data_IF_465669838984
#
_entry.id   IF_465669838984
#
_cell.length_a   1.000
_cell.length_b   1.000
_cell.length_c   1.000
_cell.angle_alpha   90.00
_cell.angle_beta   90.00
_cell.angle_gamma   90.00
#
_symmetry.space_group_name_H-M   'P 1'
#
loop_
_entity.id
_entity.type
_entity.pdbx_description
1 polymer ?
#
# COMPACT_ATOMS: atom_id res chain seq x y z
N UNK A 1 14.45 -1.11 53.39
CA UNK A 1 14.99 -2.33 51.92
C UNK A 1 14.93 -1.06 50.92
N UNK A 2 16.55 -1.26 50.20
CA UNK A 2 16.83 -0.05 49.10
C UNK A 2 17.51 -1.02 47.97
N UNK A 3 17.70 -0.61 47.24
CA UNK A 3 18.50 -1.41 46.06
C UNK A 3 18.76 -3.10 46.29
N UNK A 4 18.09 -3.37 46.36
CA UNK A 4 18.01 -5.14 46.94
C UNK A 4 18.43 -5.67 48.39
N UNK A 5 18.52 -4.33 48.77
CA UNK A 5 19.44 -4.66 50.31
C UNK A 5 18.52 -3.93 51.53
N UNK A 6 18.82 -5.21 52.27
CA UNK A 6 17.81 -4.52 53.79
C UNK A 6 19.22 -4.24 54.89
N UNK A 7 18.36 -2.93 55.34
CA UNK A 7 19.34 -2.14 56.60
C UNK A 7 18.56 -2.03 58.21
N UNK A 8 19.19 -2.28 59.35
CA UNK A 8 18.54 -2.04 60.60
C UNK A 8 18.93 -0.78 61.03
N UNK A 9 18.05 0.11 61.16
CA UNK A 9 18.55 1.35 61.82
C UNK A 9 17.78 1.38 63.27
N UNK A 10 18.90 1.89 64.24
CA UNK A 10 18.18 2.44 65.65
C UNK A 10 18.63 4.16 65.56
N UNK A 11 17.36 4.79 65.47
CA UNK A 11 17.42 5.94 65.21
C UNK A 11 16.22 7.00 66.22
N UNK A 12 16.61 8.28 66.31
CA UNK A 12 15.36 8.89 66.93
C UNK A 12 14.94 10.45 66.02
N UNK A 13 14.98 9.54 64.42
CA UNK A 13 14.54 10.46 63.78
C UNK A 13 13.23 10.88 64.04
N UNK A 14 12.76 12.49 63.18
CA UNK A 14 11.75 12.72 63.71
C UNK A 14 10.44 12.38 62.59
N UNK A 15 11.12 11.96 61.24
CA UNK A 15 11.03 11.40 60.24
C UNK A 15 11.23 10.45 59.55
N UNK A 16 10.44 9.29 58.38
CA UNK A 16 10.82 8.39 57.88
C UNK A 16 11.86 8.71 56.96
N UNK A 17 11.83 10.01 56.24
CA UNK A 17 12.91 10.25 55.05
C UNK A 17 14.31 10.59 56.06
N UNK A 18 14.56 11.19 57.08
CA UNK A 18 15.48 11.35 57.92
C UNK A 18 16.05 9.54 58.41
N UNK A 19 15.13 8.99 59.15
CA UNK A 19 15.57 7.26 59.34
C UNK A 19 16.14 7.05 58.03
N UNK A 20 15.81 6.94 56.77
CA UNK A 20 16.31 6.13 55.37
C UNK A 20 17.41 6.90 55.30
N UNK A 21 17.96 8.45 55.55
CA UNK A 21 19.05 8.91 55.08
C UNK A 21 20.17 8.64 56.19
N UNK A 22 20.05 8.67 57.44
CA UNK A 22 20.52 7.95 58.27
C UNK A 22 21.18 6.25 58.43
N UNK A 23 20.15 6.05 58.02
CA UNK A 23 20.51 4.28 57.42
C UNK A 23 21.48 4.57 56.10
N UNK A 24 22.18 5.63 55.38
CA UNK A 24 22.69 5.46 54.80
C UNK A 24 22.31 5.86 53.17
N UNK A 25 20.89 5.69 53.27
CA UNK A 25 20.48 5.95 51.49
C UNK A 25 19.66 7.19 51.38
N UNK A 26 20.26 7.53 50.43
CA UNK A 26 19.57 9.12 50.08
C UNK A 26 18.74 8.75 48.51
N UNK A 27 17.35 9.85 48.94
CA UNK A 27 16.52 9.78 48.11
C UNK A 27 16.84 10.84 46.80
N UNK A 28 17.09 10.49 46.06
CA UNK A 28 17.52 11.37 44.62
C UNK A 28 16.22 11.41 43.99
N UNK A 29 15.60 12.59 43.10
CA UNK A 29 14.96 13.22 42.02
C UNK A 29 13.64 13.02 42.31
N UNK A 30 12.95 11.84 41.25
CA UNK A 30 11.49 11.49 42.11
C UNK A 30 11.42 10.45 42.76
N UNK A 31 12.58 9.61 43.67
CA UNK A 31 12.74 8.48 44.46
C UNK A 31 11.65 8.87 46.04
N UNK A 32 11.05 7.64 45.98
CA UNK A 32 10.09 7.88 47.48
C UNK A 32 10.20 6.43 48.18
N UNK A 33 9.61 6.91 49.85
CA UNK A 33 9.23 5.60 50.22
C UNK A 33 8.22 5.05 50.23
N UNK A 34 8.22 3.62 50.63
CA UNK A 34 6.81 2.96 50.65
C UNK A 34 5.67 2.97 51.59
N UNK A 35 6.50 4.20 52.41
CA UNK A 35 5.38 5.10 53.70
C UNK A 35 5.89 6.51 53.15
N UNK A 36 4.59 7.40 53.82
CA UNK A 36 5.65 8.80 53.48
C UNK A 36 6.54 9.24 54.12
N UNK A 37 7.18 9.92 53.97
CA UNK A 37 8.97 10.16 54.37
C UNK A 37 8.37 11.51 54.90
N UNK A 38 7.51 11.90 55.45
CA UNK A 38 6.77 12.84 56.38
C UNK A 38 6.70 12.32 57.41
N UNK A 39 6.31 11.47 57.62
CA UNK A 39 5.83 10.61 58.87
C UNK A 39 6.66 9.60 59.99
N UNK A 40 6.09 10.19 60.93
CA UNK A 40 6.72 9.39 62.15
C UNK A 40 7.64 7.97 62.21
N UNK A 41 8.80 7.47 61.92
CA UNK A 41 8.48 6.38 62.10
C UNK A 41 8.33 5.34 63.52
N UNK A 42 7.45 4.09 62.97
CA UNK A 42 7.59 3.08 63.97
C UNK A 42 8.26 2.01 64.27
N UNK A 43 8.43 1.41 65.63
CA UNK A 43 9.08 0.46 66.30
C UNK A 43 8.81 -0.52 65.12
N UNK A 44 9.79 -1.64 64.55
CA UNK A 44 9.17 -2.59 63.42
C UNK A 44 9.04 -2.39 62.37
N UNK A 45 8.75 -1.06 61.56
CA UNK A 45 8.35 -0.59 60.78
C UNK A 45 9.08 -1.01 59.51
N UNK A 46 8.97 -1.81 58.69
CA UNK A 46 10.01 -2.12 56.87
C UNK A 46 9.54 -0.60 56.11
N UNK A 47 10.49 0.32 55.86
CA UNK A 47 10.34 1.09 54.66
C UNK A 47 11.22 0.65 53.53
N UNK A 48 10.51 0.57 52.79
CA UNK A 48 11.36 0.51 51.32
C UNK A 48 11.12 1.27 50.39
N UNK A 49 12.67 1.46 50.05
CA UNK A 49 12.60 2.92 49.31
C UNK A 49 12.36 2.46 47.61
N UNK A 50 11.33 3.41 47.01
CA UNK A 50 11.33 2.97 45.56
C UNK A 50 12.20 3.52 44.95
N UNK A 51 12.93 3.53 43.95
CA UNK A 51 13.78 3.88 43.13
C UNK A 51 13.12 4.21 41.59
N UNK A 52 12.81 5.51 41.32
CA UNK A 52 11.73 6.19 40.64
C UNK A 52 13.09 6.95 39.03
N UNK A 53 12.67 6.28 38.18
CA UNK A 53 13.65 7.06 37.04
C UNK A 53 12.65 7.12 35.82
N UNK A 54 12.10 8.93 35.37
CA UNK A 54 11.68 9.17 34.29
C UNK A 54 12.56 9.48 33.38
N UNK A 55 11.67 8.78 31.74
CA UNK A 55 12.42 8.93 30.60
C UNK A 55 11.64 9.60 29.23
N UNK A 56 12.22 10.01 28.39
CA UNK A 56 11.22 10.13 27.10
C UNK A 56 11.19 8.81 25.69
N UNK A 57 10.52 8.15 25.45
CA UNK A 57 10.28 7.26 24.30
C UNK A 57 9.64 8.32 23.14
N UNK A 58 10.32 8.18 22.02
CA UNK A 58 10.02 9.07 20.89
C UNK A 58 9.26 7.68 19.64
N UNK A 59 8.04 7.78 19.36
CA UNK A 59 7.99 6.57 18.50
C UNK A 59 7.71 7.41 16.91
N UNK A 60 8.00 6.77 15.84
CA UNK A 60 7.54 7.51 14.81
C UNK A 60 6.74 6.43 13.60
N UNK A 61 5.82 7.02 13.41
CA UNK A 61 4.88 6.03 12.73
C UNK A 61 4.86 6.53 11.23
N UNK A 62 4.11 5.72 10.49
CA UNK A 62 4.16 6.34 8.87
C UNK A 62 2.38 6.70 9.23
N UNK A 63 1.94 7.89 8.41
CA UNK A 63 0.33 8.39 8.21
C UNK A 63 0.46 7.85 6.60
N UNK A 64 -0.10 6.77 6.18
CA UNK A 64 -0.99 6.29 5.16
C UNK A 64 -0.80 7.89 4.28
N UNK A 65 -1.51 7.78 3.15
CA UNK A 65 -1.68 8.13 1.86
C UNK A 65 -2.89 8.03 1.61
N UNK A 66 -3.68 9.20 0.89
CA UNK A 66 -4.90 8.75 -0.07
C UNK A 66 -4.77 8.56 -1.11
N UNK A 67 -5.57 7.87 -2.02
CA UNK A 67 -5.68 7.34 -3.49
C UNK A 67 -6.77 8.36 -4.16
N UNK A 68 -6.63 9.49 -4.95
CA UNK A 68 -7.66 10.14 -5.48
C UNK A 68 -7.59 9.71 -6.78
N UNK A 69 -8.85 9.31 -7.67
CA UNK A 69 -8.70 8.98 -8.82
C UNK A 69 -9.84 10.41 -9.97
N UNK A 70 -8.89 10.87 -11.13
CA UNK A 70 -9.47 11.55 -11.38
C UNK A 70 -9.40 11.53 -12.84
N UNK A 71 -10.98 11.67 -14.01
CA UNK A 71 -11.49 10.82 -14.99
C UNK A 71 -10.64 12.03 -15.91
N UNK A 72 -10.14 11.18 -17.09
CA UNK A 72 -8.94 11.80 -18.20
C UNK A 72 -9.89 11.56 -19.63
N UNK A 73 -10.47 12.33 -20.51
CA UNK A 73 -11.09 12.16 -21.62
C UNK A 73 -9.64 12.49 -22.88
N UNK A 74 -8.21 12.96 -22.50
CA UNK A 74 -7.47 12.42 -23.59
C UNK A 74 -6.76 11.11 -23.55
N UNK A 75 -7.16 10.24 -22.31
CA UNK A 75 -6.73 8.82 -21.96
C UNK A 75 -7.65 7.81 -22.72
N UNK A 76 -7.17 6.80 -23.42
CA UNK A 76 -7.77 5.51 -23.39
C UNK A 76 -8.44 4.81 -22.41
N UNK A 77 -10.04 4.90 -22.47
CA UNK A 77 -10.91 3.41 -21.49
C UNK A 77 -9.69 2.12 -21.30
N UNK A 78 -9.32 2.61 -19.80
CA UNK A 78 -8.66 1.29 -19.08
C UNK A 78 -7.24 1.88 -19.20
N UNK A 79 -6.66 2.69 -19.80
CA UNK A 79 -5.46 3.52 -19.32
C UNK A 79 -5.50 3.98 -18.01
N UNK A 80 -4.59 3.50 -16.81
CA UNK A 80 -4.59 4.30 -15.98
C UNK A 80 -2.76 4.87 -15.79
N UNK A 81 -2.64 6.41 -15.09
CA UNK A 81 -1.46 7.01 -15.34
C UNK A 81 -1.23 7.71 -14.31
N UNK A 82 -0.34 7.56 -13.46
CA UNK A 82 0.09 8.23 -11.93
C UNK A 82 0.30 9.66 -11.95
N UNK A 83 -0.26 10.95 -12.33
CA UNK A 83 0.22 11.92 -12.45
C UNK A 83 0.87 12.47 -11.34
N UNK A 84 0.59 11.70 -9.57
CA UNK A 84 1.90 12.41 -8.64
C UNK A 84 1.47 11.39 -7.78
N UNK A 85 2.72 10.90 -7.56
CA UNK A 85 3.38 9.86 -6.41
C UNK A 85 2.95 10.18 -5.14
N UNK A 86 2.36 8.86 -4.41
CA UNK A 86 1.84 9.07 -3.40
C UNK A 86 3.04 9.24 -2.24
N UNK A 87 2.64 10.29 -0.80
CA UNK A 87 3.70 10.04 0.25
C UNK A 87 3.47 9.87 1.71
N UNK A 88 3.76 8.70 2.12
CA UNK A 88 3.32 8.29 3.44
C UNK A 88 4.02 9.75 4.58
N UNK A 89 2.93 10.25 4.90
CA UNK A 89 3.43 11.46 6.16
C UNK A 89 4.22 10.27 7.36
N UNK A 90 4.35 11.14 8.40
CA UNK A 90 5.14 10.95 9.45
C UNK A 90 4.51 10.93 10.80
N UNK A 91 4.24 10.32 11.85
CA UNK A 91 3.53 10.87 12.93
C UNK A 91 4.34 10.73 13.99
N UNK A 92 4.83 10.92 14.86
CA UNK A 92 5.69 11.40 16.45
C UNK A 92 4.76 11.55 17.29
N UNK A 93 4.91 10.15 18.02
CA UNK A 93 4.66 10.38 19.79
C UNK A 93 5.31 10.27 20.85
N UNK A 94 5.32 10.41 21.31
CA UNK A 94 5.72 11.00 22.64
C UNK A 94 5.30 10.55 23.87
N UNK A 95 6.27 9.38 24.93
CA UNK A 95 5.57 8.70 25.77
C UNK A 95 6.25 9.31 26.97
N UNK A 96 6.07 9.65 28.09
CA UNK A 96 6.79 9.45 29.22
C UNK A 96 6.83 8.14 29.51
N UNK A 97 7.72 7.14 30.23
CA UNK A 97 8.39 6.19 30.83
C UNK A 97 8.62 6.32 31.93
N UNK A 98 7.83 5.86 33.13
CA UNK A 98 8.23 5.70 34.69
C UNK A 98 8.94 4.17 34.38
N UNK A 99 10.14 4.17 35.55
CA UNK A 99 10.56 3.25 35.96
C UNK A 99 10.72 2.98 37.56
N UNK A 100 10.36 1.80 38.09
CA UNK A 100 10.01 1.55 39.05
C UNK A 100 11.07 0.27 39.49
N UNK A 101 12.15 0.82 40.78
CA UNK A 101 13.06 -0.42 40.97
C UNK A 101 13.41 -1.46 40.17
N UNK A 102 13.68 -0.55 38.82
CA UNK A 102 14.07 -1.75 37.27
C UNK A 102 13.12 -1.76 36.55
N UNK A 103 11.45 -1.71 37.31
CA UNK A 103 10.49 -2.48 36.60
C UNK A 103 10.11 -1.09 35.85
N UNK A 104 9.74 -1.41 34.51
CA UNK A 104 9.37 -0.25 33.43
C UNK A 104 7.84 -0.30 33.44
N UNK A 105 7.09 0.74 34.27
CA UNK A 105 5.85 0.82 34.07
C UNK A 105 5.06 1.14 32.48
N UNK A 106 3.58 1.44 32.54
CA UNK A 106 2.97 1.36 31.50
C UNK A 106 3.25 2.57 30.49
N UNK A 107 3.87 2.79 29.51
CA UNK A 107 4.54 4.44 28.98
C UNK A 107 3.19 4.84 29.04
N UNK A 108 3.08 6.67 29.37
CA UNK A 108 2.09 7.21 29.37
C UNK A 108 1.75 8.04 28.28
N UNK A 109 1.37 7.94 27.31
CA UNK A 109 1.28 9.19 25.66
C UNK A 109 1.18 10.78 26.49
N UNK A 110 2.05 11.31 25.78
CA UNK A 110 2.86 12.91 26.41
C UNK A 110 1.91 13.96 25.34
N UNK A 111 2.40 13.24 24.18
CA UNK A 111 1.70 14.28 23.21
C UNK A 111 1.74 13.30 21.67
N UNK A 112 1.14 13.67 20.70
CA UNK A 112 0.90 13.37 19.28
C UNK A 112 1.30 14.67 18.52
N UNK A 113 2.06 14.42 17.50
CA UNK A 113 2.02 15.77 16.12
C UNK A 113 2.75 14.95 15.12
N UNK A 114 1.75 15.17 14.09
CA UNK A 114 2.15 15.43 12.55
C UNK A 114 3.56 15.77 12.53
N UNK A 115 4.31 15.06 11.94
CA UNK A 115 5.96 15.87 11.25
C UNK A 115 6.27 16.05 10.12
N UNK A 116 5.15 15.20 9.44
CA UNK A 116 5.31 15.70 7.72
C UNK A 116 4.15 15.44 7.22
N UNK A 117 2.90 15.57 6.70
CA UNK A 117 1.61 15.80 6.23
C UNK A 117 1.84 14.35 4.71
N UNK A 118 1.17 14.03 4.85
CA UNK A 118 0.74 12.91 3.59
C UNK A 118 0.66 13.53 2.01
N UNK A 119 1.14 13.21 1.37
CA UNK A 119 0.92 14.01 0.08
C UNK A 119 -0.16 12.35 -0.69
N UNK A 120 -0.98 13.18 -1.37
CA UNK A 120 -2.25 12.39 -2.19
C UNK A 120 -1.45 11.80 -3.22
N UNK A 121 -1.78 10.08 -3.17
CA UNK A 121 -1.35 9.57 -4.68
C UNK A 121 -2.36 10.42 -5.91
N UNK A 122 -2.32 11.18 -7.03
CA UNK A 122 -3.23 11.18 -8.07
C UNK A 122 -3.40 9.99 -9.40
N UNK A 123 -4.03 9.43 -9.53
CA UNK A 123 -4.33 9.00 -10.90
C UNK A 123 -5.25 9.27 -11.78
N UNK A 124 -4.80 9.42 -13.01
CA UNK A 124 -5.57 9.87 -14.06
C UNK A 124 -6.27 8.35 -14.56
N UNK A 125 -7.51 8.52 -14.91
CA UNK A 125 -8.17 7.47 -15.55
C UNK A 125 -8.87 7.90 -16.66
N UNK A 126 -8.11 6.75 -18.09
CA UNK A 126 -8.26 7.21 -19.04
C UNK A 126 -10.06 6.87 -19.45
N UNK A 127 -11.04 7.82 -19.54
CA UNK A 127 -12.34 7.52 -20.24
C UNK A 127 -12.65 7.85 -21.79
N UNK A 128 -11.27 7.77 -22.51
CA UNK A 128 -11.92 7.78 -24.00
C UNK A 128 -12.32 7.29 -24.36
N UNK A 129 -13.56 6.43 -25.41
CA UNK A 129 -13.97 5.60 -25.94
C UNK A 129 -12.79 5.05 -27.03
N UNK A 130 -12.55 4.15 -26.76
CA UNK A 130 -11.49 3.37 -27.93
C UNK A 130 -12.21 3.56 -29.36
N UNK A 131 -11.84 3.58 -30.14
CA UNK A 131 -12.46 3.75 -31.81
C UNK A 131 -12.86 2.06 -31.71
N UNK A 132 -14.68 2.23 -32.20
CA UNK A 132 -15.17 1.00 -32.19
C UNK A 132 -14.99 0.50 -33.72
N UNK A 133 -14.13 1.10 -34.46
CA UNK A 133 -13.89 0.44 -35.99
C UNK A 133 -12.44 1.29 -36.29
N UNK A 134 -12.30 1.03 -37.78
CA UNK A 134 -11.19 1.50 -38.28
C UNK A 134 -12.01 2.62 -39.70
N UNK A 135 -11.52 4.00 -39.60
CA UNK A 135 -11.80 4.85 -40.54
C UNK A 135 -11.55 4.31 -41.74
N UNK A 136 -12.73 4.08 -42.90
CA UNK A 136 -12.13 3.98 -43.99
C UNK A 136 -12.38 2.51 -44.35
N UNK A 137 -12.54 1.75 -43.86
CA UNK A 137 -12.85 0.27 -43.56
C UNK A 137 -14.06 -0.35 -42.94
N UNK A 138 -15.53 0.60 -42.84
CA UNK A 138 -16.88 0.27 -42.35
C UNK A 138 -17.75 -0.01 -44.34
N UNK A 139 -17.21 0.27 -45.34
CA UNK A 139 -18.06 -0.12 -46.48
C UNK A 139 -17.44 -1.99 -46.71
N UNK A 140 -16.73 -2.62 -46.10
CA UNK A 140 -15.61 -3.90 -46.52
C UNK A 140 -16.25 -4.96 -46.29
N UNK A 141 -17.08 -5.77 -46.90
CA UNK A 141 -17.34 -6.98 -46.41
C UNK A 141 -16.86 -8.03 -45.54
N UNK A 142 -16.49 -7.17 -44.20
CA UNK A 142 -15.65 -8.13 -42.98
C UNK A 142 -16.30 -9.30 -42.64
N UNK A 143 -17.82 -9.58 -43.20
CA UNK A 143 -18.56 -10.91 -42.72
C UNK A 143 -18.14 -11.82 -43.39
N UNK A 144 -17.99 -11.34 -44.85
CA UNK A 144 -17.57 -12.54 -46.10
C UNK A 144 -16.09 -12.80 -46.13
N UNK A 145 -15.42 -12.14 -45.37
CA UNK A 145 -13.99 -12.47 -44.73
C UNK A 145 -13.59 -13.30 -43.52
N UNK A 146 -14.35 -13.08 -42.83
CA UNK A 146 -14.30 -14.19 -41.30
C UNK A 146 -14.98 -15.56 -41.93
N UNK A 147 -15.96 -15.00 -42.78
CA UNK A 147 -16.69 -16.79 -43.37
C UNK A 147 -15.66 -17.44 -44.05
N UNK A 148 -14.49 -16.84 -44.94
CA UNK A 148 -13.99 -17.60 -45.72
C UNK A 148 -12.87 -18.13 -44.47
N UNK A 149 -12.14 -16.95 -43.93
CA UNK A 149 -11.26 -17.12 -43.05
C UNK A 149 -11.38 -18.81 -41.90
N UNK A 150 -12.69 -18.44 -41.58
CA UNK A 150 -12.51 -19.69 -40.04
C UNK A 150 -14.48 -19.84 -40.22
N UNK A 151 -15.06 -20.03 -41.48
CA UNK A 151 -16.37 -19.84 -41.61
C UNK A 151 -17.15 -19.34 -40.47
N UNK A 152 -16.93 -17.73 -40.01
CA UNK A 152 -17.65 -17.16 -39.29
C UNK A 152 -17.48 -17.26 -38.04
N UNK A 153 -16.38 -18.18 -37.05
CA UNK A 153 -16.08 -18.99 -35.90
C UNK A 153 -15.08 -18.10 -35.30
N UNK A 154 -15.33 -17.48 -33.93
CA UNK A 154 -14.53 -16.68 -33.26
C UNK A 154 -13.54 -17.19 -32.19
N UNK A 155 -14.20 -18.78 -32.08
CA UNK A 155 -12.65 -19.34 -31.31
C UNK A 155 -12.50 -20.72 -32.41
N UNK A 156 -12.06 -20.06 -33.56
CA UNK A 156 -11.27 -21.38 -34.59
C UNK A 156 -9.65 -20.65 -34.88
N UNK A 157 -9.55 -22.37 -34.85
CA UNK A 157 -8.05 -22.44 -34.10
C UNK A 157 -7.64 -23.50 -35.66
N UNK A 158 -6.90 -23.37 -36.44
CA UNK A 158 -6.30 -24.16 -37.61
C UNK A 158 -5.52 -25.39 -37.04
N UNK A 159 -5.36 -26.56 -37.99
CA UNK A 159 -4.73 -27.47 -37.27
C UNK A 159 -3.23 -27.33 -36.87
N UNK A 160 -2.74 -26.56 -36.99
CA UNK A 160 -1.47 -26.19 -36.86
C UNK A 160 -1.26 -25.43 -35.18
N UNK A 161 -2.32 -25.17 -34.88
CA UNK A 161 -2.31 -24.37 -33.74
C UNK A 161 -2.12 -22.40 -33.92
N UNK A 162 -1.47 -22.34 -34.81
CA UNK A 162 -0.77 -21.28 -35.29
C UNK A 162 -1.63 -19.92 -35.35
N UNK A 163 -2.65 -20.04 -36.27
CA UNK A 163 -3.31 -19.23 -36.20
C UNK A 163 -5.00 -19.26 -35.79
N UNK A 164 -5.49 -18.82 -34.94
CA UNK A 164 -6.68 -18.47 -34.60
C UNK A 164 -7.53 -17.49 -34.63
N UNK A 165 -8.97 -17.34 -34.38
CA UNK A 165 -10.11 -16.23 -34.46
C UNK A 165 -10.44 -16.19 -35.82
N UNK A 166 -11.66 -15.29 -35.70
CA UNK A 166 -12.63 -14.50 -37.08
C UNK A 166 -11.38 -14.52 -38.69
N UNK A 167 -10.28 -14.10 -38.32
CA UNK A 167 -9.65 -13.83 -39.04
C UNK A 167 -8.05 -14.85 -39.39
N UNK A 168 -7.90 -15.54 -38.34
CA UNK A 168 -7.12 -16.53 -38.46
C UNK A 168 -5.36 -15.90 -38.30
N UNK A 169 -5.65 -14.60 -37.32
CA UNK A 169 -4.25 -14.42 -36.95
C UNK A 169 -3.34 -15.47 -36.13
N UNK A 170 -1.83 -15.16 -36.33
CA UNK A 170 -1.08 -15.61 -35.66
C UNK A 170 -0.54 -14.47 -34.91
N UNK A 171 -0.24 -15.38 -33.92
CA UNK A 171 0.43 -14.27 -32.19
C UNK A 171 1.33 -13.35 -32.59
N UNK A 172 2.50 -13.47 -33.71
CA UNK A 172 3.30 -12.26 -33.24
C UNK A 172 2.20 -10.60 -34.38
N UNK A 173 1.51 -10.78 -35.06
CA UNK A 173 0.43 -10.40 -35.67
C UNK A 173 0.05 -9.64 -35.28
N UNK A 174 -1.10 -10.48 -33.79
CA UNK A 174 -2.21 -10.03 -33.28
C UNK A 174 -1.52 -9.08 -32.17
N UNK A 175 -0.18 -9.33 -31.66
CA UNK A 175 0.48 -8.82 -30.48
C UNK A 175 0.57 -7.12 -31.52
N UNK A 176 1.26 -7.30 -32.36
CA UNK A 176 2.18 -6.15 -33.27
C UNK A 176 0.83 -5.40 -33.18
N UNK A 177 -0.73 -5.62 -33.60
CA UNK A 177 -1.72 -4.82 -33.20
C UNK A 177 -2.08 -4.03 -32.32
N UNK A 178 -1.70 -4.79 -31.46
CA UNK A 178 -1.62 -4.21 -30.06
C UNK A 178 -2.94 -5.58 -29.22
N UNK A 179 -3.22 -5.97 -29.85
CA UNK A 179 -4.25 -7.07 -29.41
C UNK A 179 -3.51 -8.26 -27.77
N UNK A 180 -4.56 -8.61 -26.90
CA UNK A 180 -3.49 -9.34 -25.47
C UNK A 180 -3.96 -10.84 -25.87
N UNK A 181 -3.25 -11.83 -25.35
CA UNK A 181 -3.23 -13.25 -25.51
C UNK A 181 -3.51 -13.63 -26.58
N UNK A 182 -4.23 -14.43 -27.00
CA UNK A 182 -4.78 -15.74 -28.34
C UNK A 182 -6.18 -14.80 -28.91
N UNK A 183 -5.46 -14.19 -30.10
CA UNK A 183 -7.10 -13.88 -31.20
C UNK A 183 -8.19 -14.55 -30.68
N UNK A 184 -8.06 -16.11 -30.82
CA UNK A 184 -9.35 -16.95 -30.63
C UNK A 184 -9.83 -17.12 -29.23
N UNK A 185 -9.14 -15.90 -28.13
CA UNK A 185 -9.79 -16.17 -26.68
C UNK A 185 -10.62 -14.70 -26.61
N UNK A 186 -9.99 -14.02 -27.80
CA UNK A 186 -10.47 -12.08 -27.90
C UNK A 186 -11.77 -12.11 -28.38
N UNK A 187 -12.80 -11.30 -27.90
CA UNK A 187 -14.28 -11.34 -28.32
C UNK A 187 -14.02 -10.55 -29.53
N UNK A 188 -15.08 -11.29 -30.68
CA UNK A 188 -15.20 -11.14 -31.78
C UNK A 188 -15.00 -9.66 -32.27
N UNK A 189 -15.73 -8.36 -31.93
CA UNK A 189 -15.77 -7.23 -31.82
C UNK A 189 -14.00 -6.91 -32.08
N UNK A 190 -13.15 -7.31 -31.25
CA UNK A 190 -11.65 -7.21 -30.92
C UNK A 190 -11.34 -7.61 -31.87
N UNK A 191 -11.47 -9.18 -31.95
CA UNK A 191 -11.06 -9.55 -33.47
C UNK A 191 -11.23 -8.77 -34.47
N UNK A 192 -12.54 -8.28 -34.72
CA UNK A 192 -12.64 -7.17 -36.38
C UNK A 192 -12.15 -6.00 -36.00
N UNK A 193 -11.88 -5.63 -34.94
CA UNK A 193 -11.02 -4.20 -34.97
C UNK A 193 -9.41 -4.42 -35.45
N UNK A 194 -8.62 -5.70 -34.60
CA UNK A 194 -7.39 -5.62 -35.39
C UNK A 194 -7.44 -5.90 -36.66
N UNK A 195 -8.47 -6.97 -37.22
CA UNK A 195 -8.10 -7.16 -38.65
C UNK A 195 -8.83 -5.89 -39.63
N UNK A 196 -9.32 -4.54 -38.94
CA UNK A 196 -9.48 -3.73 -39.54
C UNK A 196 -8.38 -2.59 -39.19
N UNK A 197 -7.77 -3.04 -38.60
CA UNK A 197 -6.07 -2.53 -38.31
C UNK A 197 -5.33 -2.81 -39.41
N UNK A 198 -5.07 -4.22 -39.70
CA UNK A 198 -4.51 -5.15 -40.20
C UNK A 198 -4.04 -4.27 -42.11
N UNK A 199 -5.43 -4.05 -42.23
CA UNK A 199 -5.99 -3.92 -43.84
C UNK A 199 -5.59 -2.30 -44.02
N UNK A 200 -5.91 -2.04 -43.19
CA UNK A 200 -5.05 0.03 -42.71
C UNK A 200 -3.91 -0.28 -43.23
N UNK A 201 -2.60 -1.14 -42.29
CA UNK A 201 -1.26 -1.12 -42.62
C UNK A 201 -1.59 -1.75 -43.92
N UNK A 202 -1.68 -2.99 -44.08
CA UNK A 202 -1.48 -4.12 -45.26
C UNK A 202 -2.24 -4.33 -46.14
N UNK A 203 -3.31 -3.64 -46.74
CA UNK A 203 -4.44 -3.85 -47.88
C UNK A 203 -4.74 -5.34 -47.36
N UNK A 204 -6.03 -5.87 -48.21
CA UNK A 204 -6.20 -7.08 -48.61
C UNK A 204 -5.20 -8.20 -48.52
N UNK A 205 -3.75 -8.00 -48.60
CA UNK A 205 -2.73 -8.58 -49.28
C UNK A 205 -2.42 -9.57 -47.51
N UNK A 206 -2.92 -9.23 -46.38
CA UNK A 206 -2.65 -9.72 -45.05
C UNK A 206 -3.57 -11.23 -44.96
N UNK A 207 -4.55 -11.14 -45.94
CA UNK A 207 -5.41 -12.74 -46.64
C UNK A 207 -5.65 -12.90 -48.02
N UNK A 208 -4.26 -13.54 -48.13
CA UNK A 208 -3.97 -13.92 -50.26
C UNK A 208 -5.29 -14.25 -50.68
N UNK A 209 -6.15 -15.32 -49.95
CA UNK A 209 -6.73 -16.23 -50.50
C UNK A 209 -8.15 -15.70 -50.45
N UNK A 210 -8.41 -15.22 -49.46
CA UNK A 210 -10.14 -14.16 -49.39
C UNK A 210 -9.83 -13.09 -49.06
N UNK A 211 -8.86 -12.06 -49.17
CA UNK A 211 -9.15 -10.78 -49.13
C UNK A 211 -9.78 -10.27 -50.27
N UNK A 212 -10.41 -10.79 -51.30
CA UNK A 212 -11.41 -10.50 -52.38
C UNK A 212 -12.61 -10.33 -51.71
N UNK A 213 -13.05 -11.53 -50.68
CA UNK A 213 -14.68 -11.15 -50.47
C UNK A 213 -14.62 -9.96 -49.55
N UNK A 214 -13.60 -9.06 -49.02
CA UNK A 214 -13.71 -7.89 -48.73
C UNK A 214 -15.03 -6.93 -49.74
N UNK A 215 -14.49 -7.33 -51.03
CA UNK A 215 -15.35 -6.14 -52.19
C UNK A 215 -16.31 -6.85 -52.78
N UNK A 216 -16.37 -8.05 -52.35
CA UNK A 216 -17.76 -8.54 -53.06
C UNK A 216 -16.67 -9.62 -54.17
#
# INVERSE_FOLDING_TARGET
MADGRARTVRTNAATVAEAVEQAGVTLRGEDTTSVPGTGFPRDGQTVTVLRITGSQEVHEDPVPFDARRTEDSSLHRGTEVVQQAGRPGLRRTTYAVRTVNGVREKPRRLRTEVVREARPQIVRVGTRPRPASVEGTGHLNWQALAACESGGRPGAVDPSGTYGGLYQFDAPTWHGLGGAGRPEDAPPAEQTYRAKKLYVRSGAAAWPHCGARLRG
#
